data_IF_035937934179
#
_entry.id   IF_035937934179
#
_cell.length_a   1.000
_cell.length_b   1.000
_cell.length_c   1.000
_cell.angle_alpha   90.00
_cell.angle_beta   90.00
_cell.angle_gamma   90.00
#
_symmetry.space_group_name_H-M   'P 1'
#
loop_
_entity.id
_entity.type
_entity.pdbx_description
1 polymer ?
#
# COMPACT_ATOMS: atom_id res chain seq x y z
N UNK A 1 -1.26 -21.81 -25.45
CA UNK A 1 -1.69 -23.16 -25.19
C UNK A 1 -3.24 -23.23 -25.90
N UNK A 2 -3.50 -24.30 -25.83
CA UNK A 2 -4.67 -24.40 -26.48
C UNK A 2 -5.60 -25.51 -25.14
N UNK A 3 -7.15 -24.97 -24.55
CA UNK A 3 -7.63 -25.70 -23.96
C UNK A 3 -9.13 -26.02 -24.35
N UNK A 4 -9.88 -26.86 -23.77
CA UNK A 4 -10.93 -27.61 -24.15
C UNK A 4 -12.07 -27.98 -22.61
N UNK A 5 -12.85 -27.46 -22.43
CA UNK A 5 -13.90 -28.14 -21.37
C UNK A 5 -14.10 -29.21 -21.73
N UNK A 6 -14.11 -30.76 -20.51
CA UNK A 6 -14.71 -31.60 -20.95
C UNK A 6 -15.97 -32.04 -21.12
N UNK A 7 -16.57 -31.11 -20.34
CA UNK A 7 -18.36 -30.87 -20.44
C UNK A 7 -18.66 -29.74 -19.94
N UNK A 8 -20.30 -29.48 -20.57
CA UNK A 8 -20.46 -27.60 -20.15
C UNK A 8 -21.30 -28.06 -18.46
N UNK A 9 -21.18 -29.06 -17.57
CA UNK A 9 -21.64 -29.03 -16.54
C UNK A 9 -19.98 -29.70 -15.64
N UNK A 10 -18.80 -29.46 -15.72
CA UNK A 10 -18.07 -30.13 -14.82
C UNK A 10 -16.94 -28.81 -15.09
N UNK A 11 -16.31 -28.63 -13.69
CA UNK A 11 -15.16 -27.51 -13.43
C UNK A 11 -13.75 -27.94 -14.06
N UNK A 12 -13.80 -29.01 -14.99
CA UNK A 12 -12.69 -29.48 -15.53
C UNK A 12 -12.13 -29.33 -16.96
N UNK A 13 -11.08 -29.17 -17.09
CA UNK A 13 -10.53 -28.72 -18.44
C UNK A 13 -9.65 -29.24 -18.73
N UNK A 14 -9.32 -29.66 -19.90
CA UNK A 14 -8.41 -30.86 -20.64
C UNK A 14 -7.54 -29.89 -21.82
N UNK A 15 -5.97 -29.96 -21.01
CA UNK A 15 -5.10 -28.96 -22.13
C UNK A 15 -4.96 -30.13 -23.08
N UNK A 16 -5.41 -29.43 -24.54
CA UNK A 16 -5.09 -30.18 -25.80
C UNK A 16 -3.72 -30.64 -26.47
N UNK A 17 -3.12 -28.51 -25.90
CA UNK A 17 -1.63 -28.42 -26.67
C UNK A 17 -0.73 -27.65 -25.77
N UNK A 18 0.32 -28.37 -26.02
CA UNK A 18 1.10 -27.22 -24.84
C UNK A 18 2.32 -27.26 -25.84
N UNK A 19 2.66 -26.03 -26.70
CA UNK A 19 3.78 -25.48 -27.51
C UNK A 19 4.80 -25.29 -26.48
N UNK A 20 5.98 -26.11 -26.13
CA UNK A 20 6.54 -26.19 -25.44
C UNK A 20 7.84 -24.88 -26.07
N UNK A 21 7.80 -24.34 -27.21
CA UNK A 21 8.55 -23.27 -27.99
C UNK A 21 7.98 -21.89 -27.49
N UNK A 22 8.47 -21.17 -26.37
CA UNK A 22 8.79 -19.97 -26.23
C UNK A 22 9.65 -19.23 -26.46
N UNK A 23 9.18 -17.88 -27.75
CA UNK A 23 10.08 -17.05 -27.70
C UNK A 23 10.11 -15.58 -27.37
N UNK A 24 9.08 -15.94 -26.50
CA UNK A 24 8.62 -14.80 -25.56
C UNK A 24 10.10 -14.04 -24.61
N UNK A 25 10.71 -13.39 -25.14
CA UNK A 25 11.92 -12.94 -23.82
C UNK A 25 10.69 -12.33 -22.71
N UNK A 26 11.12 -12.88 -21.47
CA UNK A 26 10.53 -12.61 -19.87
C UNK A 26 10.56 -10.86 -19.98
N UNK A 27 9.46 -10.28 -20.33
CA UNK A 27 9.19 -8.83 -20.06
C UNK A 27 8.95 -8.85 -18.37
N UNK A 28 10.27 -8.13 -17.77
CA UNK A 28 9.84 -7.75 -16.34
C UNK A 28 9.07 -6.71 -15.95
N UNK A 29 7.96 -6.69 -17.10
CA UNK A 29 7.23 -5.26 -16.49
C UNK A 29 5.73 -6.09 -15.69
N UNK A 30 5.75 -6.02 -14.91
CA UNK A 30 4.80 -6.41 -14.12
C UNK A 30 3.45 -5.25 -13.96
N UNK A 31 1.96 -5.75 -13.89
CA UNK A 31 1.41 -5.10 -14.23
C UNK A 31 1.07 -4.77 -12.47
N UNK A 32 1.33 -5.51 -11.57
CA UNK A 32 0.73 -5.49 -10.20
C UNK A 32 1.68 -4.33 -9.20
N UNK A 33 3.42 -4.15 -9.94
CA UNK A 33 4.28 -2.72 -9.44
C UNK A 33 3.25 -1.46 -9.52
N UNK A 34 2.78 -0.94 -9.12
CA UNK A 34 2.10 0.29 -9.14
C UNK A 34 2.36 1.06 -8.77
N UNK A 35 2.71 2.37 -8.79
CA UNK A 35 3.38 3.27 -8.09
C UNK A 35 2.82 3.68 -6.94
N UNK A 36 1.22 3.57 -6.47
CA UNK A 36 0.51 3.11 -4.97
C UNK A 36 1.05 1.93 -4.42
N UNK A 37 1.18 0.95 -5.38
CA UNK A 37 1.56 0.15 -4.55
C UNK A 37 3.21 0.03 -3.89
N UNK A 38 3.73 0.57 -4.41
CA UNK A 38 5.22 1.12 -4.15
C UNK A 38 5.46 2.20 -3.03
N UNK A 39 4.98 3.12 -3.36
CA UNK A 39 3.99 4.27 -2.38
C UNK A 39 3.71 3.36 -0.74
N UNK A 40 2.99 2.30 -0.60
CA UNK A 40 2.41 2.00 0.54
C UNK A 40 3.85 0.87 1.02
N UNK A 41 4.39 0.11 -0.17
CA UNK A 41 5.70 -0.61 0.56
C UNK A 41 6.62 -0.07 1.00
N UNK A 42 7.48 1.41 0.43
CA UNK A 42 8.32 1.77 1.03
C UNK A 42 7.95 3.23 1.44
N UNK A 43 6.21 3.22 2.20
CA UNK A 43 6.43 4.31 2.61
C UNK A 43 7.67 4.66 3.90
N UNK A 44 7.39 3.92 5.20
CA UNK A 44 8.66 3.56 5.88
C UNK A 44 10.07 4.52 5.39
N UNK A 45 10.56 3.60 4.32
CA UNK A 45 11.85 4.01 4.06
C UNK A 45 11.64 5.62 3.28
N UNK A 46 10.60 5.94 2.88
CA UNK A 46 10.48 7.61 2.40
C UNK A 46 10.40 8.76 3.62
N UNK A 47 9.83 8.06 4.10
CA UNK A 47 9.01 9.48 5.68
C UNK A 47 10.87 9.34 6.38
N UNK A 48 11.62 7.96 6.35
CA UNK A 48 12.84 8.56 7.14
C UNK A 48 13.87 9.19 6.38
N UNK A 49 13.58 9.06 4.98
CA UNK A 49 14.90 9.84 4.07
C UNK A 49 13.97 10.54 3.08
N UNK A 50 13.24 12.05 3.13
CA UNK A 50 12.43 12.36 2.21
C UNK A 50 13.12 13.07 0.62
N UNK A 51 15.02 13.26 0.86
CA UNK A 51 15.28 13.55 -0.16
C UNK A 51 16.06 12.53 -0.77
N UNK A 52 15.51 11.16 -1.02
CA UNK A 52 16.02 10.03 -1.18
C UNK A 52 16.04 9.95 -2.46
N UNK A 53 17.31 9.82 -3.16
CA UNK A 53 17.31 10.20 -5.12
C UNK A 53 16.58 9.12 -6.01
N UNK A 54 15.98 9.49 -6.69
CA UNK A 54 14.82 8.92 -7.63
C UNK A 54 15.75 7.30 -8.14
N UNK A 55 17.24 7.05 -8.81
CA UNK A 55 17.89 6.54 -8.74
C UNK A 55 17.69 5.56 -7.99
N UNK A 56 18.59 5.66 -7.15
CA UNK A 56 18.44 4.88 -5.76
C UNK A 56 17.59 3.94 -5.42
N UNK A 57 16.51 4.78 -5.45
CA UNK A 57 15.20 4.12 -5.18
C UNK A 57 14.77 3.26 -6.30
N UNK A 58 15.07 3.85 -7.29
CA UNK A 58 15.31 2.19 -8.82
C UNK A 58 15.43 1.42 -8.54
N UNK A 59 16.98 1.06 -8.32
CA UNK A 59 17.53 -0.03 -8.37
C UNK A 59 16.99 -0.70 -7.62
N UNK A 60 17.01 0.06 -6.27
CA UNK A 60 16.78 -0.99 -4.99
C UNK A 60 14.98 -1.45 -5.09
N UNK A 61 14.35 -0.75 -5.47
CA UNK A 61 12.63 -1.19 -5.88
C UNK A 61 12.90 -2.56 -7.00
N UNK A 62 13.77 -1.85 -8.07
CA UNK A 62 13.72 -3.31 -8.87
C UNK A 62 14.41 -4.47 -8.58
N UNK A 63 15.44 -4.31 -7.71
CA UNK A 63 15.77 -5.52 -7.12
C UNK A 63 15.36 -6.32 -6.76
N UNK A 64 14.20 -5.29 -5.44
CA UNK A 64 13.58 -6.24 -4.44
C UNK A 64 11.99 -6.82 -5.02
N UNK A 65 11.58 -5.96 -6.13
CA UNK A 65 10.26 -6.61 -7.09
C UNK A 65 10.91 -7.59 -8.47
N UNK A 66 11.90 -7.61 -8.25
CA UNK A 66 12.67 -8.23 -9.78
C UNK A 66 11.66 -7.88 -10.88
N UNK A 67 11.71 -6.31 -11.08
CA UNK A 67 10.39 -5.44 -12.00
C UNK A 67 11.18 -4.89 -12.70
N UNK A 68 11.52 -4.37 -14.20
CA UNK A 68 11.94 -3.28 -14.62
C UNK A 68 11.21 -2.33 -14.07
N UNK A 69 11.38 -0.72 -13.40
CA UNK A 69 10.61 0.26 -13.44
C UNK A 69 11.49 1.34 -13.80
N UNK A 70 10.68 2.73 -14.28
CA UNK A 70 11.31 3.83 -14.96
C UNK A 70 11.30 4.84 -14.00
N UNK A 71 12.42 5.68 -14.17
CA UNK A 71 12.89 6.79 -13.62
C UNK A 71 11.33 7.80 -13.02
N UNK A 72 11.33 7.95 -14.20
CA UNK A 72 9.78 8.58 -14.18
C UNK A 72 8.31 7.73 -13.04
N UNK A 73 8.39 6.63 -12.63
CA UNK A 73 7.53 5.99 -11.81
C UNK A 73 7.63 6.61 -10.42
N UNK A 74 9.18 6.70 -10.00
CA UNK A 74 9.49 6.80 -8.83
C UNK A 74 9.64 8.07 -9.11
N UNK A 75 9.20 9.62 -9.54
CA UNK A 75 8.69 10.37 -8.92
C UNK A 75 7.05 10.22 -8.50
N UNK A 76 6.59 9.35 -9.41
CA UNK A 76 5.30 9.43 -8.99
C UNK A 76 4.95 8.72 -7.70
N UNK A 77 5.79 7.62 -7.38
CA UNK A 77 6.13 6.90 -6.42
C UNK A 77 6.41 8.01 -4.50
N UNK A 78 7.21 8.87 -4.97
CA UNK A 78 7.17 9.91 -4.18
C UNK A 78 5.84 10.95 -3.79
N UNK A 79 5.42 11.25 -5.07
CA UNK A 79 4.29 12.01 -4.62
C UNK A 79 2.68 11.37 -3.80
N UNK A 80 2.78 10.10 -4.23
CA UNK A 80 2.06 9.12 -3.87
C UNK A 80 2.16 9.26 -2.12
N UNK A 81 3.33 8.77 -2.04
CA UNK A 81 4.00 8.65 -0.60
C UNK A 81 3.66 9.88 0.40
N UNK A 82 4.46 11.29 -0.28
CA UNK A 82 4.02 11.98 -0.07
C UNK A 82 2.84 12.46 0.64
N UNK A 83 1.72 12.22 -0.29
CA UNK A 83 0.32 12.52 0.20
C UNK A 83 -0.21 11.47 0.93
N UNK A 84 0.36 9.82 1.07
CA UNK A 84 -0.08 9.58 1.63
C UNK A 84 0.27 9.80 3.94
N UNK A 85 1.26 10.23 3.94
CA UNK A 85 1.85 10.98 4.68
C UNK A 85 1.04 12.38 4.87
N UNK A 86 0.72 12.89 4.68
CA UNK A 86 0.73 14.31 5.02
C UNK A 86 -1.17 13.99 5.27
N UNK A 87 -1.68 13.03 4.35
CA UNK A 87 -2.86 12.67 5.25
C UNK A 87 -3.00 12.01 6.55
N UNK A 88 -1.94 11.21 6.88
CA UNK A 88 -1.61 10.24 7.60
C UNK A 88 -1.57 12.02 8.96
N UNK A 89 -0.86 12.70 9.05
CA UNK A 89 -0.66 13.64 10.19
C UNK A 89 -1.91 14.02 10.31
N UNK A 90 -2.56 14.48 9.33
CA UNK A 90 -4.01 15.70 9.53
C UNK A 90 -4.90 14.52 10.46
N UNK A 91 -4.89 13.29 9.57
CA UNK A 91 -5.99 12.39 10.95
C UNK A 91 -5.36 11.85 12.04
N UNK A 92 -4.43 11.89 12.40
CA UNK A 92 -3.36 11.49 13.44
C UNK A 92 -3.66 13.23 14.90
N UNK A 93 -3.49 14.39 13.97
CA UNK A 93 -4.04 15.85 14.59
C UNK A 93 -5.96 15.59 15.28
N UNK A 94 -6.44 15.44 14.22
CA UNK A 94 -7.69 15.49 14.51
C UNK A 94 -8.30 14.36 15.39
N UNK A 95 -7.73 13.25 15.07
CA UNK A 95 -8.28 12.21 16.14
C UNK A 95 -7.48 12.17 17.39
N UNK A 96 -6.60 12.81 17.55
CA UNK A 96 -5.87 13.08 19.07
C UNK A 96 -7.12 14.08 19.99
N UNK A 97 -7.70 15.17 19.03
CA UNK A 97 -8.34 16.17 19.39
C UNK A 97 -10.01 15.53 19.94
N UNK A 98 -10.28 14.66 19.24
CA UNK A 98 -11.43 14.04 19.47
C UNK A 98 -11.40 13.46 21.03
N UNK A 99 -9.85 12.50 21.09
CA UNK A 99 -9.49 11.73 21.79
C UNK A 99 -9.66 12.67 23.45
N UNK A 100 -9.11 13.60 23.19
CA UNK A 100 -8.86 14.69 24.13
C UNK A 100 -9.99 15.12 24.78
N UNK A 101 -11.08 15.50 23.72
CA UNK A 101 -12.45 16.28 24.33
C UNK A 101 -13.30 14.90 24.80
N UNK A 102 -12.95 13.82 24.78
CA UNK A 102 -13.51 12.44 25.42
C UNK A 102 -13.09 12.00 26.93
N UNK A 103 -11.68 12.57 27.13
CA UNK A 103 -10.91 12.40 28.63
C UNK A 103 -11.80 13.31 29.18
N UNK A 104 -11.26 14.67 28.89
CA UNK A 104 -12.05 15.66 29.20
C UNK A 104 -12.99 15.69 30.07
N UNK A 105 -14.05 14.89 29.31
CA UNK A 105 -15.83 14.79 29.36
C UNK A 105 -15.68 13.86 30.57
N UNK A 106 -14.82 12.46 30.61
CA UNK A 106 -14.62 11.32 31.16
C UNK A 106 -14.35 12.15 32.83
N UNK A 107 -13.54 13.12 32.64
CA UNK A 107 -12.89 14.04 33.91
C UNK A 107 -14.17 14.39 34.45
N UNK A 108 -14.75 14.95 33.68
CA UNK A 108 -15.83 15.78 34.23
C UNK A 108 -16.82 14.96 35.61
N UNK A 109 -17.42 13.82 34.12
CA UNK A 109 -18.38 13.15 34.69
C UNK A 109 -18.00 12.43 36.19
N UNK A 110 -16.91 12.26 36.28
CA UNK A 110 -16.06 11.48 37.55
C UNK A 110 -16.22 12.40 39.03
N UNK A 111 -15.78 13.95 38.38
CA UNK A 111 -15.82 14.77 39.24
C UNK A 111 -17.16 15.17 39.68
N UNK A 112 -18.06 14.98 38.95
CA UNK A 112 -19.44 15.91 38.82
C UNK A 112 -20.23 14.50 40.13
N UNK A 113 -19.77 13.09 39.27
CA UNK A 113 -20.10 12.02 40.18
C UNK A 113 -19.37 12.00 42.07
N UNK A 114 -18.41 12.00 42.02
CA UNK A 114 -17.74 12.40 43.34
C UNK A 114 -18.39 13.25 44.32
N UNK A 115 -18.79 14.64 43.58
CA UNK A 115 -19.36 15.66 44.59
C UNK A 115 -20.81 15.31 44.53
N UNK A 116 -21.17 14.55 44.06
CA UNK A 116 -23.06 13.99 44.12
C UNK A 116 -22.92 12.56 45.09
N UNK A 117 -21.94 11.90 45.64
CA UNK A 117 -21.83 10.86 46.36
C UNK A 117 -21.29 11.32 47.67
N UNK A 118 -20.69 12.88 47.91
CA UNK A 118 -20.60 13.41 48.83
C UNK A 118 -21.34 14.40 49.57
N UNK A 119 -22.50 13.97 49.30
CA UNK A 119 -23.91 15.08 49.50
C UNK A 119 -25.21 13.57 49.99
#
# INVERSE_FOLDING_TARGET
>A
MYVSFMSKCEKTFQVKTIKGEHTCCRVSNSQHCTSKFLAKKYETNIRSNPDWPAGSMQEIMQRDNKTSLSLWKMYRVKKHAAKSISGTEIEQYNNFGITLRKFIGLILILQLKLNVSMI
#
